data_IF_701877099949
#
_entry.id   IF_701877099949
#
_cell.length_a   1.000
_cell.length_b   1.000
_cell.length_c   1.000
_cell.angle_alpha   90.00
_cell.angle_beta   90.00
_cell.angle_gamma   90.00
#
_symmetry.space_group_name_H-M   'P 1'
#
loop_
_entity.id
_entity.type
_entity.pdbx_description
1 polymer ?
#
# COMPACT_ATOMS: atom_id res chain seq x y z
N UNK A 1 31.27 -6.68 -12.33
CA UNK A 1 30.17 -7.94 -11.34
C UNK A 1 29.99 -7.08 -9.63
N UNK A 2 31.29 -6.70 -9.14
CA UNK A 2 31.48 -5.80 -8.12
C UNK A 2 30.69 -4.54 -7.63
N UNK A 3 30.12 -4.07 -8.49
CA UNK A 3 29.44 -2.98 -8.68
C UNK A 3 27.92 -2.99 -8.21
N UNK A 4 27.37 -4.28 -9.23
CA UNK A 4 26.27 -4.64 -9.57
C UNK A 4 25.40 -5.17 -7.64
N UNK A 5 26.38 -5.65 -7.26
CA UNK A 5 26.03 -5.96 -5.59
C UNK A 5 25.88 -5.01 -4.79
N UNK A 6 26.84 -3.28 -4.99
CA UNK A 6 27.09 -2.72 -3.62
C UNK A 6 25.96 -1.63 -3.52
N UNK A 7 26.42 -1.34 -2.42
CA UNK A 7 25.35 -0.68 -1.72
C UNK A 7 25.13 0.98 -2.29
N UNK A 8 25.90 0.74 -3.61
CA UNK A 8 25.96 1.92 -4.50
C UNK A 8 25.13 2.07 -6.12
N UNK A 9 24.71 0.44 -5.74
CA UNK A 9 23.55 -0.29 -6.89
C UNK A 9 22.25 0.64 -7.26
N UNK A 10 21.55 0.50 -6.00
CA UNK A 10 20.14 0.95 -6.08
C UNK A 10 20.22 2.47 -6.13
N UNK A 11 21.25 3.12 -5.04
CA UNK A 11 20.64 4.84 -5.67
C UNK A 11 21.35 5.47 -6.98
N UNK A 12 22.48 4.61 -7.78
CA UNK A 12 22.60 4.72 -9.13
C UNK A 12 21.59 4.53 -10.21
N UNK A 13 21.10 3.37 -9.88
CA UNK A 13 20.02 2.44 -10.82
C UNK A 13 18.76 4.06 -10.49
N UNK A 14 18.45 4.15 -9.60
CA UNK A 14 17.47 5.46 -9.43
C UNK A 14 17.91 6.78 -9.90
N UNK A 15 18.93 7.26 -10.06
CA UNK A 15 19.42 8.04 -10.69
C UNK A 15 19.33 8.28 -12.47
N UNK A 16 19.31 7.42 -12.91
CA UNK A 16 18.96 7.19 -14.09
C UNK A 16 17.52 7.34 -14.62
N UNK A 17 16.49 7.15 -13.96
CA UNK A 17 15.20 7.70 -14.17
C UNK A 17 15.02 8.55 -14.25
N UNK A 18 14.01 9.58 -15.21
CA UNK A 18 13.35 10.55 -15.39
C UNK A 18 12.46 11.00 -14.19
N UNK A 19 12.32 12.43 -14.15
CA UNK A 19 11.00 12.98 -13.23
C UNK A 19 10.12 12.19 -13.58
N UNK A 20 9.46 12.32 -14.53
CA UNK A 20 8.60 11.51 -15.61
C UNK A 20 8.03 9.84 -15.35
N UNK A 21 9.40 9.22 -14.91
CA UNK A 21 9.26 7.95 -15.07
C UNK A 21 9.25 7.55 -13.54
N UNK A 22 9.11 8.72 -12.43
CA UNK A 22 8.96 8.19 -11.03
C UNK A 22 7.57 9.01 -10.76
N UNK A 23 6.67 8.29 -9.75
CA UNK A 23 5.30 8.59 -9.04
C UNK A 23 5.67 8.80 -7.82
N UNK A 24 5.98 9.73 -7.00
CA UNK A 24 5.89 10.03 -5.36
C UNK A 24 7.18 9.31 -5.05
N UNK A 25 8.35 9.47 -6.12
CA UNK A 25 10.10 8.73 -5.66
C UNK A 25 9.77 7.21 -6.30
N UNK A 26 8.39 6.70 -6.82
CA UNK A 26 8.79 5.06 -6.45
C UNK A 26 8.95 4.51 -8.12
N UNK A 27 9.85 4.31 -9.28
CA UNK A 27 9.71 3.81 -10.33
C UNK A 27 8.77 3.41 -11.06
N UNK A 28 8.43 3.43 -12.37
CA UNK A 28 7.58 3.27 -12.89
C UNK A 28 7.98 1.85 -13.94
N UNK A 29 7.26 0.90 -14.10
CA UNK A 29 7.64 -0.10 -15.19
C UNK A 29 8.25 0.66 -16.41
N UNK A 30 7.64 1.12 -17.10
CA UNK A 30 8.47 1.99 -18.37
C UNK A 30 9.93 2.41 -18.23
N UNK A 31 9.97 3.38 -16.66
CA UNK A 31 11.06 3.45 -16.93
C UNK A 31 12.56 2.49 -15.86
N UNK A 32 11.94 1.69 -15.72
CA UNK A 32 12.68 0.41 -15.14
C UNK A 32 13.13 -0.85 -16.42
N UNK A 33 11.82 -0.51 -17.34
CA UNK A 33 11.94 -1.20 -18.79
C UNK A 33 13.83 -0.67 -19.35
N UNK A 34 13.47 0.57 -19.64
CA UNK A 34 14.46 2.00 -20.27
C UNK A 34 15.65 1.32 -19.59
N UNK A 35 15.69 2.17 -18.24
CA UNK A 35 17.27 1.43 -17.42
C UNK A 35 17.43 -0.15 -17.55
N UNK A 36 16.65 -0.74 -17.31
CA UNK A 36 16.95 -2.53 -17.53
C UNK A 36 17.83 -2.62 -19.11
N UNK A 37 17.42 -1.95 -20.31
CA UNK A 37 17.97 -2.08 -21.54
C UNK A 37 19.33 -1.38 -21.48
N UNK A 38 19.60 -0.38 -21.06
CA UNK A 38 20.12 0.46 -20.75
C UNK A 38 22.02 -0.30 -20.14
N UNK A 39 21.38 -0.71 -19.02
CA UNK A 39 22.24 -1.54 -18.02
C UNK A 39 22.54 -2.96 -17.98
N UNK A 40 21.37 -3.69 -18.62
CA UNK A 40 21.81 -5.45 -18.65
C UNK A 40 21.91 -5.59 -20.22
N UNK A 41 21.74 -4.74 -20.98
CA UNK A 41 21.24 -5.31 -22.35
C UNK A 41 19.96 -5.24 -23.07
N UNK A 42 19.83 -5.66 -23.97
CA UNK A 42 18.42 -5.55 -25.41
C UNK A 42 17.36 -6.67 -24.01
N UNK A 43 16.34 -6.50 -24.29
CA UNK A 43 15.02 -7.06 -24.19
C UNK A 43 14.69 -7.95 -25.25
N UNK A 44 14.90 -9.26 -25.28
CA UNK A 44 14.77 -9.76 -26.31
C UNK A 44 13.04 -11.02 -26.40
N UNK A 45 12.33 -11.04 -25.12
CA UNK A 45 11.44 -11.39 -24.88
C UNK A 45 10.64 -10.80 -23.67
N UNK A 46 9.51 -10.33 -23.86
CA UNK A 46 9.17 -10.16 -22.52
C UNK A 46 7.63 -10.13 -23.23
N UNK A 47 6.69 -10.80 -21.36
CA UNK A 47 5.46 -11.21 -22.08
C UNK A 47 4.80 -12.05 -20.45
N UNK A 48 3.48 -11.97 -20.84
CA UNK A 48 2.78 -12.87 -19.59
C UNK A 48 2.94 -14.29 -19.98
N UNK A 49 3.17 -14.96 -18.90
CA UNK A 49 3.69 -16.42 -19.02
C UNK A 49 2.22 -17.17 -18.92
N UNK A 50 1.67 -16.68 -17.35
CA UNK A 50 0.38 -17.58 -17.07
C UNK A 50 -0.49 -16.41 -16.80
N UNK A 51 -2.24 -16.34 -16.81
CA UNK A 51 -2.73 -15.40 -16.79
C UNK A 51 -4.04 -15.97 -16.16
N UNK A 52 -5.02 -15.43 -15.37
CA UNK A 52 -5.80 -15.46 -14.83
C UNK A 52 -6.86 -14.81 -14.49
N UNK A 53 -7.84 -14.34 -15.45
CA UNK A 53 -8.41 -13.27 -15.49
C UNK A 53 -9.41 -13.06 -14.37
N UNK A 54 -10.69 -12.21 -14.14
CA UNK A 54 -11.84 -11.69 -13.33
C UNK A 54 -12.86 -12.63 -13.61
N UNK A 55 -13.08 -13.71 -13.09
CA UNK A 55 -14.39 -14.28 -13.76
C UNK A 55 -15.52 -13.87 -12.31
N UNK A 56 -16.61 -15.03 -12.13
CA UNK A 56 -17.47 -15.09 -11.09
C UNK A 56 -17.07 -15.79 -10.26
N UNK A 57 -15.97 -16.27 -10.06
CA UNK A 57 -15.50 -17.50 -8.85
C UNK A 57 -14.78 -16.66 -8.33
N UNK A 58 -13.89 -15.56 -9.12
CA UNK A 58 -12.41 -15.29 -8.67
C UNK A 58 -12.64 -13.97 -7.61
N UNK A 59 -13.55 -13.80 -7.07
CA UNK A 59 -13.67 -12.46 -6.01
C UNK A 59 -13.21 -11.17 -6.64
N UNK A 60 -13.25 -10.95 -7.67
CA UNK A 60 -13.31 -9.95 -8.43
C UNK A 60 -11.26 -10.28 -8.48
N UNK A 61 -10.80 -11.16 -8.43
CA UNK A 61 -9.11 -11.42 -8.73
C UNK A 61 -8.91 -11.61 -10.11
N UNK A 62 -7.71 -10.94 -10.59
CA UNK A 62 -7.01 -11.16 -11.33
C UNK A 62 -5.06 -11.52 -11.33
N UNK A 63 -4.77 -12.41 -11.15
CA UNK A 63 -3.41 -13.12 -11.54
C UNK A 63 -2.81 -12.76 -12.63
N UNK A 64 -1.38 -12.61 -12.94
CA UNK A 64 -0.29 -12.57 -13.95
C UNK A 64 0.87 -13.03 -13.48
N UNK A 65 1.33 -14.09 -14.17
CA UNK A 65 3.11 -14.04 -14.40
C UNK A 65 3.12 -13.57 -15.31
N UNK A 66 4.66 -12.84 -14.98
CA UNK A 66 5.25 -12.19 -16.33
C UNK A 66 6.91 -12.48 -16.29
N UNK A 67 6.77 -12.78 -17.74
CA UNK A 67 8.65 -13.01 -17.96
C UNK A 67 8.84 -12.04 -18.85
N UNK A 68 10.11 -11.40 -18.44
CA UNK A 68 11.76 -10.30 -19.30
C UNK A 68 12.81 -11.51 -19.41
N UNK A 69 13.18 -11.65 -20.32
CA UNK A 69 14.62 -12.42 -21.20
C UNK A 69 15.46 -11.26 -21.73
N UNK A 70 16.29 -10.79 -20.74
CA UNK A 70 17.82 -9.87 -21.46
C UNK A 70 18.70 -10.53 -21.95
N UNK A 71 19.22 -9.84 -23.12
CA UNK A 71 20.51 -10.67 -24.17
C UNK A 71 21.94 -9.62 -23.35
N UNK A 72 21.97 -10.46 -22.67
CA UNK A 72 23.26 -9.21 -21.76
C UNK A 72 24.10 -9.55 -22.64
N UNK A 73 25.51 -8.07 -21.87
CA UNK A 73 26.66 -7.80 -22.78
C UNK A 73 27.58 -8.85 -23.27
N UNK A 74 27.45 -9.63 -22.68
CA UNK A 74 28.28 -11.00 -22.74
C UNK A 74 27.24 -11.92 -23.82
N UNK A 75 26.71 -11.84 -24.19
CA UNK A 75 25.88 -12.52 -24.93
C UNK A 75 25.15 -13.48 -24.95
N UNK A 76 25.43 -13.66 -23.40
CA UNK A 76 24.69 -14.78 -22.63
C UNK A 76 23.13 -14.03 -22.17
N UNK A 77 22.13 -15.06 -22.19
CA UNK A 77 20.91 -14.98 -22.04
C UNK A 77 19.93 -14.75 -20.78
N UNK A 78 19.09 -14.17 -20.20
CA UNK A 78 19.15 -14.28 -18.54
C UNK A 78 17.30 -13.79 -18.90
N UNK A 79 16.35 -15.01 -18.16
CA UNK A 79 14.88 -14.85 -17.54
C UNK A 79 15.04 -14.43 -16.24
N UNK A 80 13.85 -13.51 -16.23
CA UNK A 80 13.77 -12.95 -14.67
C UNK A 80 11.76 -12.80 -14.65
N UNK A 81 11.52 -13.56 -14.07
CA UNK A 81 10.08 -13.71 -14.02
C UNK A 81 9.08 -13.28 -12.01
N UNK A 82 8.28 -12.56 -12.08
CA UNK A 82 7.52 -13.13 -10.92
C UNK A 82 5.93 -12.80 -11.17
N UNK A 83 5.33 -12.52 -10.41
CA UNK A 83 3.75 -12.55 -10.22
C UNK A 83 3.23 -11.62 -9.72
N UNK A 84 1.98 -11.40 -10.11
CA UNK A 84 1.28 -10.28 -9.04
C UNK A 84 -0.02 -10.38 -9.40
N UNK A 85 -0.40 -9.90 -8.30
CA UNK A 85 -1.98 -10.31 -8.25
C UNK A 85 -2.79 -8.78 -7.96
N UNK A 86 -4.09 -8.60 -8.79
CA UNK A 86 -5.12 -7.68 -8.53
C UNK A 86 -6.18 -8.27 -7.62
N UNK A 87 -6.91 -7.46 -6.69
CA UNK A 87 -8.04 -8.04 -6.28
C UNK A 87 -9.00 -6.82 -5.44
N UNK A 88 -10.18 -7.00 -5.55
CA UNK A 88 -11.00 -6.04 -5.23
C UNK A 88 -12.39 -6.69 -4.47
N UNK A 89 -12.71 -7.38 -3.43
CA UNK A 89 -14.03 -7.72 -2.81
C UNK A 89 -14.91 -6.99 -2.33
N UNK A 90 -14.81 -5.85 -2.34
CA UNK A 90 -15.46 -4.47 -1.74
C UNK A 90 -15.33 -3.92 -0.71
N UNK A 91 -14.63 -4.94 0.29
CA UNK A 91 -14.54 -4.44 1.79
C UNK A 91 -13.13 -4.40 1.33
N UNK A 92 -12.15 -5.29 0.96
CA UNK A 92 -10.40 -5.44 0.75
C UNK A 92 -9.91 -5.29 -0.64
N UNK A 93 -8.95 -5.02 -0.72
CA UNK A 93 -8.54 -5.34 -1.92
C UNK A 93 -6.90 -3.69 -2.04
N UNK A 94 -6.57 -4.38 -3.34
CA UNK A 94 -5.42 -3.57 -3.85
C UNK A 94 -5.33 -2.73 -4.91
N UNK A 95 -6.53 -3.10 -5.51
CA UNK A 95 -7.10 -1.66 -6.46
C UNK A 95 -8.70 -1.48 -6.34
N UNK A 96 -8.79 0.06 -6.53
CA UNK A 96 -9.82 0.73 -6.01
C UNK A 96 -11.10 0.27 -7.26
N UNK A 97 -12.56 0.34 -6.79
CA UNK A 97 -13.78 -0.10 -7.42
C UNK A 97 -13.72 0.36 -8.99
N UNK A 98 -13.22 1.77 -9.00
CA UNK A 98 -13.10 2.12 -10.34
C UNK A 98 -12.52 1.44 -11.18
N UNK A 99 -11.61 1.04 -10.71
CA UNK A 99 -9.95 0.53 -11.62
C UNK A 99 -10.20 -1.35 -11.87
N UNK A 100 -11.26 -2.01 -11.35
CA UNK A 100 -11.69 -3.38 -11.39
C UNK A 100 -11.59 -4.02 -12.31
N UNK A 101 -12.52 -2.69 -13.18
CA UNK A 101 -12.09 -3.70 -14.88
C UNK A 101 -10.98 -3.49 -15.67
N UNK A 102 -9.80 -2.95 -15.23
CA UNK A 102 -9.05 -3.05 -15.70
C UNK A 102 -8.21 -4.33 -14.78
N UNK A 103 -8.20 -4.86 -13.74
CA UNK A 103 -7.81 -5.43 -12.86
C UNK A 103 -6.81 -6.70 -13.90
N UNK A 104 -6.72 -6.99 -14.60
CA UNK A 104 -6.23 -7.96 -15.67
C UNK A 104 -4.64 -7.05 -15.99
N UNK A 105 -5.20 -5.68 -16.71
CA UNK A 105 -3.82 -5.03 -17.16
C UNK A 105 -3.11 -4.44 -16.08
N UNK A 106 -3.55 -4.27 -14.70
CA UNK A 106 -2.91 -4.05 -13.73
C UNK A 106 -1.96 -4.91 -13.01
N UNK A 107 -2.98 -6.28 -12.73
CA UNK A 107 -1.60 -7.14 -12.52
C UNK A 107 -0.53 -6.71 -13.59
N UNK A 108 -0.83 -7.50 -14.57
CA UNK A 108 0.62 -7.46 -15.71
C UNK A 108 1.59 -6.29 -15.45
N UNK A 109 0.60 -5.24 -15.53
CA UNK A 109 2.25 -4.10 -15.34
C UNK A 109 2.73 -4.62 -14.09
N UNK A 110 2.01 -4.68 -12.81
CA UNK A 110 2.39 -5.16 -11.67
C UNK A 110 3.39 -5.81 -11.48
N UNK A 111 3.22 -7.14 -12.36
CA UNK A 111 3.97 -8.39 -13.03
C UNK A 111 5.35 -8.44 -13.29
N UNK A 112 5.27 -7.66 -14.46
CA UNK A 112 6.45 -6.60 -14.90
C UNK A 112 7.23 -5.90 -14.55
N UNK A 113 6.84 -5.14 -13.87
CA UNK A 113 7.76 -3.95 -13.05
C UNK A 113 8.16 -4.95 -11.39
N UNK A 114 7.55 -6.19 -11.10
CA UNK A 114 8.58 -7.06 -10.31
C UNK A 114 9.84 -8.01 -10.76
N UNK A 115 9.15 -8.13 -12.29
CA UNK A 115 10.10 -9.11 -13.19
C UNK A 115 11.28 -8.00 -13.19
N UNK A 116 11.12 -7.16 -13.55
CA UNK A 116 12.01 -5.54 -13.99
C UNK A 116 12.93 -5.32 -12.52
N UNK A 117 12.39 -5.16 -11.06
CA UNK A 117 12.91 -5.02 -10.13
C UNK A 117 14.25 -6.02 -9.67
N UNK A 118 13.85 -7.60 -9.99
CA UNK A 118 14.24 -8.47 -9.30
C UNK A 118 15.38 -8.81 -10.98
N UNK A 119 15.12 -8.20 -11.48
CA UNK A 119 16.71 -8.03 -13.11
C UNK A 119 17.21 -6.99 -12.72
N UNK A 120 17.25 -6.06 -11.99
CA UNK A 120 17.57 -4.75 -11.87
C UNK A 120 18.28 -4.60 -10.08
N UNK A 121 17.99 -5.88 -9.08
CA UNK A 121 17.85 -6.10 -7.78
C UNK A 121 17.88 -5.11 -7.30
N UNK A 122 16.70 -4.47 -7.37
CA UNK A 122 15.88 -3.35 -6.41
C UNK A 122 15.02 -3.78 -5.10
N UNK A 123 15.28 -2.78 -4.52
CA UNK A 123 14.60 -3.43 -3.21
C UNK A 123 13.32 -2.47 -2.98
N UNK A 124 13.05 -1.53 -3.73
CA UNK A 124 11.95 -0.49 -3.74
C UNK A 124 11.05 -1.26 -4.51
N UNK A 125 9.06 -0.82 -4.00
CA UNK A 125 8.19 -1.32 -5.19
C UNK A 125 8.71 -0.31 -6.23
N UNK A 126 7.52 -0.43 -7.48
CA UNK A 126 7.15 0.25 -8.31
C UNK A 126 5.80 0.65 -7.92
N UNK A 127 5.56 2.08 -8.58
CA UNK A 127 4.56 2.91 -8.73
C UNK A 127 3.41 2.19 -8.76
N UNK A 128 3.15 1.22 -9.97
CA UNK A 128 2.43 0.24 -9.31
C UNK A 128 1.87 -0.28 -8.62
N UNK A 129 2.70 -1.02 -8.08
CA UNK A 129 2.43 -1.76 -6.66
C UNK A 129 1.63 -1.07 -5.87
N UNK A 130 1.99 0.40 -5.29
CA UNK A 130 1.35 1.04 -4.77
C UNK A 130 -0.09 1.12 -5.18
N UNK A 131 -1.18 0.44 -4.32
CA UNK A 131 -2.51 0.81 -4.87
C UNK A 131 -2.84 2.41 -4.15
N UNK A 132 -3.84 2.76 -5.04
CA UNK A 132 -4.43 4.16 -4.54
C UNK A 132 -5.45 4.29 -2.99
N UNK A 133 -5.77 3.20 -2.25
CA UNK A 133 -6.06 2.96 -1.19
C UNK A 133 -5.29 2.70 -0.17
N UNK A 134 -3.91 2.49 -0.84
CA UNK A 134 -2.86 3.58 0.17
C UNK A 134 -2.59 4.83 0.85
N UNK A 135 -2.63 4.75 -1.05
CA UNK A 135 -2.12 6.61 -1.19
C UNK A 135 -3.22 7.39 -0.32
N UNK A 136 -4.09 7.10 -0.43
CA UNK A 136 -5.63 7.80 0.36
C UNK A 136 -5.20 7.97 1.77
N UNK A 137 -4.31 6.56 1.86
CA UNK A 137 -4.30 6.58 4.05
C UNK A 137 -2.90 7.83 4.35
N UNK A 138 -1.93 7.73 3.05
CA UNK A 138 -1.08 8.05 3.23
C UNK A 138 -0.60 9.50 2.92
N UNK A 139 -1.42 10.09 2.16
CA UNK A 139 -2.43 11.82 2.18
C UNK A 139 -2.90 11.92 3.43
N UNK A 140 -3.50 11.29 4.36
CA UNK A 140 -3.89 11.08 5.16
C UNK A 140 -3.23 11.27 6.36
N UNK A 141 -2.22 11.04 5.98
CA UNK A 141 -0.65 10.79 7.57
C UNK A 141 0.37 11.23 6.98
N UNK A 142 0.64 12.21 5.53
CA UNK A 142 1.50 12.64 5.25
C UNK A 142 1.73 14.84 4.59
N UNK A 143 0.06 14.59 4.96
CA UNK A 143 0.07 15.87 4.66
C UNK A 143 0.30 16.87 6.62
N UNK A 144 1.88 17.30 6.55
CA UNK A 144 1.67 17.55 8.02
C UNK A 144 1.94 19.09 7.53
N UNK A 145 0.94 19.68 7.27
CA UNK A 145 0.23 20.94 7.74
C UNK A 145 -1.08 21.02 9.20
N UNK A 146 -0.40 21.45 9.94
CA UNK A 146 -1.24 21.74 11.35
C UNK A 146 -2.30 21.95 11.00
N UNK A 147 -3.07 22.35 10.25
CA UNK A 147 -4.90 22.59 10.80
C UNK A 147 -5.40 22.38 11.92
N UNK A 148 -5.69 22.91 12.43
CA UNK A 148 -6.15 22.56 13.70
C UNK A 148 -7.57 22.40 13.89
N UNK A 149 -8.08 21.57 12.82
CA UNK A 149 -9.53 21.04 12.65
C UNK A 149 -9.64 19.72 11.64
N UNK A 150 -9.06 18.76 12.36
CA UNK A 150 -9.40 17.79 11.17
C UNK A 150 -10.61 16.74 12.62
N UNK A 151 -11.69 16.88 11.62
CA UNK A 151 -13.01 15.95 12.81
C UNK A 151 -12.70 14.31 12.54
N UNK A 152 -12.81 13.66 13.45
CA UNK A 152 -13.47 12.34 13.72
C UNK A 152 -13.39 11.90 12.63
N UNK A 153 -12.82 10.80 12.23
CA UNK A 153 -13.45 10.08 10.75
C UNK A 153 -14.41 9.11 10.93
N UNK A 154 -14.75 8.61 10.42
CA UNK A 154 -16.74 7.49 10.56
C UNK A 154 -15.64 6.03 10.61
N UNK A 155 -15.00 5.90 10.22
CA UNK A 155 -13.51 4.55 10.50
C UNK A 155 -13.59 4.83 11.85
N UNK A 156 -12.99 5.76 12.51
CA UNK A 156 -12.97 5.74 14.15
C UNK A 156 -13.95 5.66 14.52
N UNK A 157 -15.13 6.40 14.21
CA UNK A 157 -16.11 6.41 15.87
C UNK A 157 -16.66 4.89 15.45
N UNK A 158 -17.03 4.10 13.99
CA UNK A 158 -17.53 2.67 14.11
C UNK A 158 -16.71 1.88 15.52
N UNK A 159 -15.10 1.86 15.09
CA UNK A 159 -14.49 1.59 15.65
C UNK A 159 -14.30 1.53 17.10
N UNK A 160 -13.82 2.84 17.18
CA UNK A 160 -14.40 2.76 18.66
C UNK A 160 -15.83 2.39 19.66
N UNK A 161 -16.59 2.35 18.63
CA UNK A 161 -18.35 2.05 19.14
C UNK A 161 -18.06 0.31 19.34
N UNK A 162 -17.67 -0.20 18.26
CA UNK A 162 -17.18 -1.61 18.32
C UNK A 162 -16.22 -1.78 19.69
N UNK A 163 -15.08 -1.55 19.88
CA UNK A 163 -14.65 -1.83 20.80
C UNK A 163 -15.41 -1.28 22.26
N UNK A 164 -15.71 -0.79 23.09
CA UNK A 164 -16.93 -0.10 24.00
C UNK A 164 -17.46 -1.11 24.12
N UNK A 165 -18.66 -1.52 23.09
CA UNK A 165 -19.06 -2.69 23.49
C UNK A 165 -18.45 -4.23 23.64
N UNK A 166 -17.38 -4.33 23.18
CA UNK A 166 -16.84 -5.13 23.67
C UNK A 166 -16.10 -5.44 24.92
N UNK A 167 -15.71 -4.40 25.41
CA UNK A 167 -15.68 -3.90 27.03
C UNK A 167 -16.65 -3.54 27.88
N UNK A 168 -17.70 -3.32 27.12
CA UNK A 168 -19.27 -3.03 28.29
C UNK A 168 -19.06 -1.54 28.65
N UNK A 169 -18.23 -0.89 28.00
CA UNK A 169 -18.30 0.67 28.33
C UNK A 169 -18.80 2.15 27.42
N UNK A 170 -19.00 2.69 28.23
CA UNK A 170 -19.95 3.43 27.39
C UNK A 170 -19.51 4.97 27.00
N UNK A 171 -19.30 4.98 25.67
CA UNK A 171 -18.55 5.76 24.45
C UNK A 171 -18.80 7.07 25.10
N UNK A 172 -19.75 7.80 25.72
CA UNK A 172 -20.10 9.14 26.17
C UNK A 172 -19.38 9.54 27.05
N UNK A 173 -19.62 8.37 27.85
CA UNK A 173 -19.25 8.48 29.62
C UNK A 173 -17.45 8.52 29.11
N UNK A 174 -16.80 7.67 28.27
CA UNK A 174 -15.37 7.37 27.87
C UNK A 174 -14.92 8.91 27.69
N UNK A 175 -15.86 9.75 26.57
CA UNK A 175 -15.04 10.51 25.64
C UNK A 175 -15.26 11.99 26.80
N UNK A 176 -16.29 11.71 27.73
CA UNK A 176 -16.41 13.28 28.56
C UNK A 176 -15.34 12.48 29.93
N UNK A 177 -14.89 11.45 29.97
CA UNK A 177 -13.78 11.86 31.43
C UNK A 177 -12.23 11.85 31.31
N UNK A 178 -12.17 12.60 29.61
CA UNK A 178 -10.78 13.48 29.75
C UNK A 178 -10.63 14.80 30.24
N UNK A 179 -12.09 15.29 30.93
CA UNK A 179 -11.97 16.45 31.37
C UNK A 179 -12.98 17.79 29.86
N UNK A 180 -13.24 17.42 28.85
CA UNK A 180 -13.75 17.79 27.83
C UNK A 180 -15.05 17.49 27.56
N UNK A 181 -15.95 18.51 27.72
CA UNK A 181 -17.14 17.82 28.09
C UNK A 181 -17.94 17.75 26.07
N UNK A 182 -17.55 16.66 25.67
CA UNK A 182 -18.18 16.79 24.37
C UNK A 182 -19.47 16.33 24.47
N UNK A 183 -20.37 16.90 23.49
CA UNK A 183 -22.08 16.89 23.53
C UNK A 183 -22.26 15.73 22.17
N UNK A 184 -21.30 15.36 21.61
CA UNK A 184 -21.27 14.18 20.31
C UNK A 184 -19.72 13.90 20.08
N UNK A 185 -19.84 12.79 19.99
CA UNK A 185 -18.46 11.91 19.18
C UNK A 185 -17.72 12.64 18.26
N UNK A 186 -18.59 13.18 16.88
CA UNK A 186 -18.69 13.61 15.80
C UNK A 186 -18.07 14.60 15.97
N UNK A 187 -17.84 15.67 17.45
CA UNK A 187 -16.73 16.79 17.39
C UNK A 187 -15.30 16.89 17.83
N UNK A 188 -15.34 15.57 17.96
CA UNK A 188 -13.70 15.25 18.48
C UNK A 188 -13.06 15.21 17.17
N UNK A 189 -11.34 15.90 17.71
CA UNK A 189 -10.56 16.20 16.64
C UNK A 189 -10.03 14.54 15.97
N UNK A 190 -9.39 13.69 14.78
CA UNK A 190 -8.83 12.62 14.71
C UNK A 190 -7.62 12.45 15.53
N UNK A 191 -6.94 13.57 16.08
CA UNK A 191 -6.17 13.56 17.50
C UNK A 191 -6.65 12.97 18.71
N UNK A 192 -7.45 13.12 19.19
CA UNK A 192 -8.62 12.77 19.84
C UNK A 192 -9.07 11.31 20.14
N UNK A 193 -9.41 11.14 18.71
CA UNK A 193 -10.07 9.62 18.34
C UNK A 193 -8.83 8.62 18.58
N UNK A 194 -7.57 8.62 18.24
CA UNK A 194 -6.78 7.94 18.05
C UNK A 194 -6.47 7.55 19.61
N UNK A 195 -6.03 8.81 20.13
CA UNK A 195 -5.90 8.40 21.67
C UNK A 195 -7.16 7.96 22.36
N UNK A 196 -8.27 7.74 22.55
CA UNK A 196 -9.33 6.64 22.70
C UNK A 196 -9.19 5.43 22.03
N UNK A 197 -8.99 5.21 21.39
CA UNK A 197 -9.22 4.36 20.31
C UNK A 197 -7.84 3.37 20.78
N UNK A 198 -6.55 3.93 21.15
CA UNK A 198 -4.98 3.21 21.76
C UNK A 198 -5.72 2.91 23.41
N UNK A 199 -6.31 3.83 24.32
CA UNK A 199 -6.82 3.52 25.29
C UNK A 199 -7.81 2.37 24.80
N UNK A 200 -9.05 2.20 24.46
CA UNK A 200 -9.52 0.77 24.26
C UNK A 200 -8.76 0.17 24.01
N UNK A 201 -7.75 0.25 23.27
CA UNK A 201 -6.59 -1.27 22.34
C UNK A 201 -5.92 -1.94 23.75
N UNK A 202 -5.59 -0.81 24.74
CA UNK A 202 -4.93 -1.46 25.37
C UNK A 202 -5.56 -2.15 26.97
N UNK A 203 -6.82 -1.40 27.05
CA UNK A 203 -7.95 -2.28 27.80
C UNK A 203 -8.04 -3.77 27.73
N UNK A 204 -8.70 -3.86 25.98
CA UNK A 204 -8.55 -4.63 25.57
C UNK A 204 -7.56 -6.20 25.82
N UNK A 205 -5.93 -5.47 25.79
CA UNK A 205 -4.93 -6.23 25.76
C UNK A 205 -4.80 -6.48 27.20
N UNK A 206 -5.81 -6.11 28.64
CA UNK A 206 -5.53 -6.03 30.04
C UNK A 206 -4.31 -4.99 30.09
N UNK A 207 -3.66 -4.34 29.88
CA UNK A 207 -2.52 -3.84 29.87
C UNK A 207 -2.96 -2.47 30.74
N UNK A 208 -3.65 -2.46 30.50
CA UNK A 208 -5.22 -0.89 31.10
C UNK A 208 -6.47 -0.87 32.06
N UNK A 209 -6.83 -1.14 33.02
CA UNK A 209 -8.03 -1.32 33.70
C UNK A 209 -8.76 0.52 33.10
N UNK A 210 -10.35 -0.34 32.60
CA UNK A 210 -10.99 0.80 32.33
C UNK A 210 -11.64 1.95 33.94
N UNK A 211 -11.82 2.72 33.74
CA UNK A 211 -12.29 3.57 35.40
C UNK A 211 -13.52 2.99 35.33
N UNK A 212 -13.90 2.78 36.74
CA UNK A 212 -15.50 2.17 37.18
C UNK A 212 -16.51 3.32 36.56
N UNK A 213 -16.02 4.98 36.27
CA UNK A 213 -17.34 5.38 36.08
C UNK A 213 -17.53 5.53 34.56
N UNK A 214 -16.82 4.95 33.20
CA UNK A 214 -16.58 4.60 32.33
C UNK A 214 -17.72 3.25 31.82
N UNK A 215 -17.64 2.21 33.12
CA UNK A 215 -18.40 0.92 32.71
C UNK A 215 -19.99 1.24 32.72
N UNK A 216 -20.48 0.56 31.89
CA UNK A 216 -22.24 0.44 31.48
C UNK A 216 -22.59 -0.05 32.48
#
# INVERSE_FOLDING_TARGET
RSFYLSLGWHPFVMSLLDETELNEGYPKADGLRRVGELLLGDIIDSKPTEVFPVNGNSLGRATVSYSITFKWWDDSTRTYADVADVFNDGQYGNINDDFIVYALATASTRAEGRALRKALKLKICTAEEISDKVKVNNKASNSGSLSVDDSITENQIKFMNNRCKQLDVDIMKLVSSNGERHENIDKLTKKQGSTFIDTLNRATRGETKMPQEVLG
#
